data_IF_353095362380
#
_entry.id   IF_353095362380
#
_cell.length_a   1.000
_cell.length_b   1.000
_cell.length_c   1.000
_cell.angle_alpha   90.00
_cell.angle_beta   90.00
_cell.angle_gamma   90.00
#
_symmetry.space_group_name_H-M   'P 1'
#
loop_
_entity.id
_entity.type
_entity.pdbx_description
1 polymer ?
#
# COMPACT_ATOMS: atom_id res chain seq x y z
N UNK A 1 4.88 -12.63 4.79
CA UNK A 1 4.37 -11.39 4.86
C UNK A 1 3.46 -11.50 5.83
N UNK A 2 3.95 -10.10 6.70
CA UNK A 2 3.43 -9.46 8.06
C UNK A 2 3.58 -7.99 8.18
N UNK A 3 2.45 -7.70 8.39
CA UNK A 3 2.53 -5.98 8.55
C UNK A 3 2.90 -5.60 9.94
N UNK A 4 3.73 -4.80 9.96
CA UNK A 4 4.28 -4.38 11.65
C UNK A 4 4.00 -2.43 11.17
N UNK A 5 3.48 -2.23 12.29
CA UNK A 5 2.97 -0.74 12.66
C UNK A 5 4.13 -0.09 13.56
N UNK A 6 4.97 0.60 13.23
CA UNK A 6 5.97 0.92 14.51
C UNK A 6 5.01 2.02 14.74
N UNK A 7 5.13 2.52 16.13
CA UNK A 7 4.18 3.53 17.36
C UNK A 7 5.30 3.71 18.25
N UNK A 8 4.78 4.71 18.84
CA UNK A 8 5.03 5.57 20.19
C UNK A 8 4.19 5.85 21.18
N UNK A 9 4.14 5.17 22.28
CA UNK A 9 2.92 4.55 23.18
C UNK A 9 3.35 6.40 24.24
N UNK A 10 5.43 7.02 24.37
CA UNK A 10 5.27 7.91 25.08
C UNK A 10 5.13 9.12 24.42
N UNK A 11 4.68 9.11 23.07
CA UNK A 11 4.48 10.17 22.14
C UNK A 11 4.04 11.58 22.99
N UNK A 12 4.42 12.44 22.97
CA UNK A 12 4.14 14.06 23.47
C UNK A 12 3.05 14.80 22.78
N UNK A 13 3.18 14.20 21.34
CA UNK A 13 2.38 15.04 20.24
C UNK A 13 0.82 13.99 20.04
N UNK A 14 -0.03 14.78 20.51
CA UNK A 14 -1.15 14.25 21.04
C UNK A 14 -1.94 14.02 19.12
N UNK A 15 -1.50 14.47 17.93
CA UNK A 15 -1.97 14.51 16.63
C UNK A 15 -1.06 12.80 15.96
N UNK A 16 0.04 12.57 16.78
CA UNK A 16 1.08 11.16 16.52
C UNK A 16 0.03 10.08 16.98
N UNK A 17 -0.27 10.36 18.44
CA UNK A 17 -1.15 9.21 19.21
C UNK A 17 -2.35 9.24 18.18
N UNK A 18 -3.39 10.21 17.84
CA UNK A 18 -4.37 9.84 16.86
C UNK A 18 -4.25 9.47 15.92
N UNK A 19 -3.43 9.94 15.19
CA UNK A 19 -2.73 8.97 14.06
C UNK A 19 -2.18 7.88 14.19
N UNK A 20 -1.72 7.17 14.69
CA UNK A 20 -1.65 5.41 15.30
C UNK A 20 -2.90 4.57 15.59
N UNK A 21 -3.63 5.71 16.52
CA UNK A 21 -4.77 4.90 17.01
C UNK A 21 -5.56 4.59 15.78
N UNK A 22 -5.72 5.98 14.94
CA UNK A 22 -6.40 5.45 13.21
C UNK A 22 -6.05 4.48 12.67
N UNK A 23 -4.49 4.47 12.59
CA UNK A 23 -4.52 3.04 11.74
C UNK A 23 -4.75 2.10 12.33
N UNK A 24 -4.34 1.84 13.60
CA UNK A 24 -5.39 -0.07 14.31
C UNK A 24 -6.77 -0.18 14.01
N UNK A 25 -7.49 1.12 14.24
CA UNK A 25 -8.94 1.18 14.29
C UNK A 25 -9.28 0.32 12.44
N UNK A 26 -8.24 0.92 11.99
CA UNK A 26 -8.48 0.75 10.34
C UNK A 26 -8.35 -0.60 9.70
N UNK A 27 -7.64 -1.15 10.22
CA UNK A 27 -6.86 -2.17 10.26
C UNK A 27 -7.71 -3.49 10.95
N UNK A 28 -7.92 -3.02 12.18
CA UNK A 28 -9.00 -4.09 12.59
C UNK A 28 -10.52 -4.03 12.29
N UNK A 29 -11.00 -3.03 11.87
CA UNK A 29 -11.66 -3.37 10.94
C UNK A 29 -12.24 -3.66 9.60
N UNK A 30 -11.00 -3.68 9.07
CA UNK A 30 -10.23 -4.03 7.49
C UNK A 30 -10.04 -6.06 8.02
N UNK A 31 -9.87 -6.42 9.14
CA UNK A 31 -9.71 -7.41 9.42
C UNK A 31 -8.66 -7.98 8.97
N UNK A 32 -7.25 -6.86 8.69
CA UNK A 32 -6.00 -7.24 8.06
C UNK A 32 -4.78 -7.30 9.59
N UNK A 33 -4.57 -8.07 9.87
CA UNK A 33 -3.38 -8.91 10.83
C UNK A 33 -2.13 -8.32 10.69
N UNK A 34 -2.04 -7.64 12.05
CA UNK A 34 -0.92 -6.66 12.26
C UNK A 34 0.08 -6.83 13.46
N UNK A 35 1.30 -6.06 13.48
CA UNK A 35 2.14 -6.21 14.59
C UNK A 35 2.11 -4.89 15.17
N UNK A 36 1.98 -4.58 15.97
CA UNK A 36 2.57 -3.12 16.87
C UNK A 36 3.48 -3.06 17.07
N UNK A 37 4.23 -2.22 16.88
CA UNK A 37 5.57 -2.10 17.98
C UNK A 37 5.72 -0.92 18.53
N UNK A 38 5.99 -0.84 20.03
CA UNK A 38 5.94 0.21 20.15
C UNK A 38 7.65 0.74 20.30
N UNK A 39 8.25 1.60 19.80
CA UNK A 39 9.69 2.18 20.12
C UNK A 39 10.33 2.89 20.78
N UNK A 40 9.24 3.29 21.73
CA UNK A 40 9.45 3.89 23.00
C UNK A 40 9.66 2.48 24.57
N UNK A 41 9.56 1.35 23.89
CA UNK A 41 9.50 0.31 25.00
C UNK A 41 11.04 -0.19 25.37
N UNK A 42 11.37 -0.23 26.18
CA UNK A 42 12.40 -0.57 26.96
C UNK A 42 12.96 -2.46 26.06
N UNK A 43 13.79 -2.23 25.34
CA UNK A 43 14.47 -2.66 24.15
C UNK A 43 13.85 -3.11 22.56
N UNK A 44 13.21 -1.93 22.22
CA UNK A 44 13.34 -1.48 21.08
C UNK A 44 14.19 -0.94 20.20
N UNK A 45 15.13 -0.50 21.12
CA UNK A 45 16.05 0.40 20.13
C UNK A 45 16.26 0.09 18.82
N UNK A 46 16.77 -1.48 18.40
CA UNK A 46 17.01 -1.97 17.37
C UNK A 46 15.61 -1.73 16.23
N UNK A 47 14.96 -1.77 16.66
CA UNK A 47 13.48 -1.61 16.23
C UNK A 47 13.06 0.13 15.77
N UNK A 48 13.19 1.16 16.94
CA UNK A 48 13.54 1.75 16.56
C UNK A 48 14.62 2.74 15.57
N UNK A 49 15.44 2.15 15.51
CA UNK A 49 16.58 2.35 14.91
C UNK A 49 16.82 1.47 13.16
N UNK A 50 15.71 0.65 13.18
CA UNK A 50 15.60 0.28 11.69
C UNK A 50 14.22 0.86 10.90
N UNK A 51 13.33 1.40 11.90
CA UNK A 51 12.24 2.87 11.42
C UNK A 51 12.92 3.69 11.19
N UNK A 52 13.85 4.36 11.56
CA UNK A 52 14.46 5.46 11.13
C UNK A 52 15.55 5.32 9.84
N UNK A 53 16.26 4.12 9.34
CA UNK A 53 16.92 4.66 8.58
C UNK A 53 15.84 3.57 7.34
N UNK A 54 15.02 2.99 7.87
CA UNK A 54 14.43 2.94 6.61
C UNK A 54 13.05 3.31 6.31
N UNK A 55 12.52 4.02 6.76
CA UNK A 55 11.30 4.81 6.81
C UNK A 55 11.71 6.01 6.25
N UNK A 56 10.71 6.73 5.11
CA UNK A 56 11.02 8.14 4.60
C UNK A 56 10.33 9.57 5.76
N UNK A 57 11.20 10.17 6.03
CA UNK A 57 11.13 11.51 6.83
C UNK A 57 10.24 12.28 5.72
N UNK A 58 9.18 13.12 5.64
CA UNK A 58 7.86 13.50 5.10
C UNK A 58 8.92 15.18 5.14
N UNK A 59 8.70 15.93 6.35
CA UNK A 59 8.84 17.09 6.92
C UNK A 59 9.94 17.01 7.89
N UNK A 60 10.61 15.64 8.77
CA UNK A 60 11.50 15.98 9.86
C UNK A 60 12.70 15.19 9.46
N UNK A 61 13.34 15.94 10.43
CA UNK A 61 14.87 15.38 10.55
C UNK A 61 15.12 13.82 10.17
N UNK A 62 14.21 13.28 11.64
CA UNK A 62 14.08 11.80 11.09
C UNK A 62 12.69 11.47 11.01
N UNK A 63 12.05 10.12 10.54
CA UNK A 63 10.49 9.73 10.53
C UNK A 63 9.93 9.69 11.77
N UNK A 64 8.81 10.00 11.83
CA UNK A 64 8.15 10.25 13.21
C UNK A 64 7.15 8.73 13.34
N UNK A 65 6.39 8.15 14.15
CA UNK A 65 5.65 7.36 14.10
C UNK A 65 4.12 8.04 13.47
N UNK A 66 3.36 7.29 13.22
CA UNK A 66 3.12 5.90 12.86
C UNK A 66 3.85 5.69 11.38
N UNK A 67 4.30 4.64 11.31
CA UNK A 67 5.20 3.68 9.90
C UNK A 67 4.79 2.69 9.75
N UNK A 68 4.10 2.19 8.58
CA UNK A 68 3.95 1.02 7.83
C UNK A 68 5.10 0.40 7.34
N UNK A 69 5.38 -1.01 7.51
CA UNK A 69 5.99 -1.75 6.58
C UNK A 69 5.51 -3.29 6.35
N UNK A 70 5.67 -3.94 5.90
CA UNK A 70 5.44 -5.34 5.66
C UNK A 70 6.36 -6.36 5.57
N UNK A 71 6.43 -6.93 6.42
CA UNK A 71 7.81 -7.76 6.46
C UNK A 71 9.24 -6.43 7.22
N UNK A 72 10.02 -6.38 6.00
CA UNK A 72 11.16 -5.00 6.27
C UNK A 72 10.74 -4.20 4.62
N UNK A 73 9.90 -4.60 4.51
CA UNK A 73 9.63 -3.15 3.19
C UNK A 73 9.06 -2.54 3.72
N UNK A 74 9.39 -1.28 3.41
CA UNK A 74 8.43 0.16 3.84
C UNK A 74 7.13 0.31 2.94
N UNK A 75 6.35 0.55 3.05
CA UNK A 75 4.87 0.62 2.75
C UNK A 75 4.54 2.07 2.92
N UNK A 76 4.79 3.05 3.78
CA UNK A 76 4.56 4.57 3.82
C UNK A 76 4.10 4.98 5.31
N UNK A 77 3.50 6.35 5.50
CA UNK A 77 3.30 6.74 6.37
C UNK A 77 1.79 7.20 7.02
N UNK A 78 1.71 7.73 7.87
CA UNK A 78 -0.30 8.04 8.20
C UNK A 78 -0.79 8.55 7.00
N UNK A 79 -0.22 9.90 6.31
CA UNK A 79 -0.83 10.26 5.02
C UNK A 79 -0.68 9.54 3.58
N UNK A 80 0.00 8.31 3.49
CA UNK A 80 -0.35 7.67 2.47
C UNK A 80 -0.97 6.66 2.61
N UNK A 81 -1.14 5.98 3.94
CA UNK A 81 -2.00 4.97 4.78
C UNK A 81 -3.45 5.22 4.61
N UNK A 82 -3.64 6.63 4.99
CA UNK A 82 -5.12 7.30 4.93
C UNK A 82 -5.61 7.23 3.64
N UNK A 83 -4.76 7.97 2.72
CA UNK A 83 -5.46 8.03 1.20
C UNK A 83 -5.44 6.78 1.00
N UNK A 84 -4.99 5.80 0.77
CA UNK A 84 -5.20 4.34 0.34
C UNK A 84 -6.12 3.78 0.77
N UNK A 85 -6.29 3.87 2.02
CA UNK A 85 -7.75 3.68 2.87
C UNK A 85 -9.56 4.48 2.08
N UNK A 86 -8.96 5.82 1.53
CA UNK A 86 -10.37 6.67 1.49
C UNK A 86 -10.04 6.07 -0.15
N UNK A 87 -9.29 6.06 -1.21
CA UNK A 87 -9.33 5.25 -2.51
C UNK A 87 -9.23 3.81 -2.56
N UNK A 88 -9.96 3.14 -1.35
CA UNK A 88 -9.88 1.47 -1.37
C UNK A 88 -8.92 0.57 -1.64
N UNK A 89 -7.37 1.57 -1.87
CA UNK A 89 -6.22 0.72 -2.25
C UNK A 89 -5.34 0.42 -0.91
N UNK A 90 -5.86 -0.15 0.06
CA UNK A 90 -5.15 -0.68 1.23
C UNK A 90 -4.40 -1.31 0.71
N UNK A 91 -5.00 -2.66 0.32
CA UNK A 91 -4.50 -3.67 0.01
C UNK A 91 -2.65 -3.32 -0.88
N UNK A 92 -3.05 -2.91 -1.84
CA UNK A 92 -2.06 -2.43 -2.62
C UNK A 92 -0.59 -1.46 -1.86
N UNK A 93 -1.61 -0.46 -1.15
CA UNK A 93 -0.74 0.14 -0.30
C UNK A 93 -0.03 -0.61 0.42
N UNK A 94 0.01 -1.63 1.39
CA UNK A 94 -0.15 -2.99 2.47
C UNK A 94 0.78 -4.20 1.69
N UNK A 95 1.25 -3.67 0.08
CA UNK A 95 1.54 -4.76 -0.41
C UNK A 95 1.44 -5.89 -0.05
N UNK A 96 -0.08 -6.51 -0.17
CA UNK A 96 -0.59 -7.01 0.11
C UNK A 96 -1.02 -8.43 -0.89
N UNK A 97 -1.02 -9.55 -1.16
CA UNK A 97 -1.01 -10.63 -2.66
C UNK A 97 -2.90 -9.80 -2.23
N UNK A 98 -3.66 -9.44 -3.51
CA UNK A 98 -4.69 -8.56 -3.70
C UNK A 98 -4.84 -9.96 -4.23
N UNK A 99 -6.09 -10.64 -3.75
CA UNK A 99 -7.11 -11.43 -3.56
C UNK A 99 -7.52 -11.44 -5.08
N UNK A 100 -7.05 -11.99 -5.66
CA UNK A 100 -7.53 -11.70 -7.66
C UNK A 100 -8.81 -12.27 -7.76
N UNK A 101 -9.82 -11.65 -7.41
CA UNK A 101 -10.73 -11.29 -8.17
C UNK A 101 -10.41 -11.36 -10.02
N UNK A 102 -10.78 -12.83 -10.33
CA UNK A 102 -9.83 -13.66 -11.51
C UNK A 102 -9.95 -11.95 -12.49
N UNK A 103 -8.50 -11.61 -12.43
CA UNK A 103 -8.55 -10.51 -14.16
C UNK A 103 -9.14 -10.87 -14.98
N UNK A 104 -10.35 -10.05 -15.52
CA UNK A 104 -11.44 -9.90 -16.10
C UNK A 104 -11.30 -10.78 -17.10
N UNK A 105 -10.77 -12.14 -17.10
CA UNK A 105 -10.03 -13.34 -18.12
C UNK A 105 -10.18 -13.20 -19.50
N UNK A 106 -8.62 -13.09 -19.93
CA UNK A 106 -8.56 -12.55 -21.37
C UNK A 106 -10.01 -12.77 -22.56
N UNK A 107 -10.42 -11.87 -23.30
CA UNK A 107 -12.20 -12.17 -23.30
C UNK A 107 -11.91 -13.36 -24.20
N UNK A 108 -12.49 -14.89 -23.31
CA UNK A 108 -12.35 -15.99 -24.35
C UNK A 108 -13.40 -15.37 -25.83
N UNK A 109 -12.69 -15.10 -26.51
CA UNK A 109 -13.03 -14.93 -27.59
C UNK A 109 -13.14 -16.17 -29.12
N UNK A 110 -13.98 -17.23 -28.97
CA UNK A 110 -14.63 -18.15 -29.44
C UNK A 110 -13.72 -17.50 -30.61
N UNK A 111 -13.37 -18.79 -31.64
CA UNK A 111 -12.63 -17.99 -32.49
C UNK A 111 -13.23 -17.37 -33.92
N UNK A 112 -14.49 -16.98 -33.77
CA UNK A 112 -14.93 -16.12 -34.74
C UNK A 112 -14.81 -14.58 -34.42
N UNK A 113 -14.62 -14.11 -33.03
CA UNK A 113 -14.17 -13.05 -32.47
C UNK A 113 -12.66 -12.84 -32.32
N UNK A 114 -11.98 -13.79 -32.40
CA UNK A 114 -10.52 -13.08 -32.55
C UNK A 114 -10.45 -12.83 -33.85
N UNK A 115 -10.80 -13.40 -34.74
CA UNK A 115 -11.06 -12.60 -36.28
C UNK A 115 -11.28 -11.43 -36.49
N UNK A 116 -12.39 -10.90 -35.73
CA UNK A 116 -12.98 -9.47 -35.66
C UNK A 116 -12.14 -8.56 -34.63
N UNK A 117 -11.10 -9.18 -34.39
CA UNK A 117 -10.68 -8.18 -33.11
C UNK A 117 -9.46 -8.01 -34.13
N UNK A 118 -8.49 -9.19 -34.42
CA UNK A 118 -7.13 -9.05 -35.46
C UNK A 118 -7.92 -8.23 -36.14
N UNK A 119 -8.97 -7.84 -37.15
CA UNK A 119 -9.52 -7.66 -38.35
C UNK A 119 -9.44 -6.24 -38.25
N UNK A 120 -10.15 -5.50 -37.08
CA UNK A 120 -10.45 -4.31 -36.14
C UNK A 120 -9.35 -3.94 -36.11
N UNK A 121 -8.09 -4.58 -35.51
CA UNK A 121 -7.15 -3.47 -35.27
C UNK A 121 -6.31 -3.71 -36.03
N UNK A 122 -6.32 -4.25 -37.31
CA UNK A 122 -5.39 -4.28 -38.73
C UNK A 122 -6.12 -3.19 -39.57
N UNK A 123 -7.12 -2.91 -39.67
CA UNK A 123 -8.10 -1.61 -40.07
C UNK A 123 -8.01 -0.66 -39.58
N UNK A 124 -7.94 -1.02 -38.09
CA UNK A 124 -6.94 0.44 -37.51
C UNK A 124 -5.87 1.22 -37.60
N UNK A 125 -5.61 -0.10 -37.58
CA UNK A 125 -3.55 0.05 -38.14
C UNK A 125 -3.22 0.62 -39.44
N UNK A 126 -4.24 0.45 -40.49
CA UNK A 126 -4.28 1.02 -42.01
C UNK A 126 -5.14 2.09 -41.91
N UNK A 127 -5.83 2.73 -40.88
CA UNK A 127 -6.04 4.27 -41.27
C UNK A 127 -5.44 5.16 -40.21
N UNK A 128 -4.64 4.43 -39.16
CA UNK A 128 -3.11 5.35 -38.77
C UNK A 128 -2.32 5.91 -39.23
N UNK A 129 -1.89 4.59 -40.24
CA UNK A 129 -0.61 4.85 -41.25
C UNK A 129 -1.64 5.99 -42.56
N UNK A 130 -2.30 6.25 -42.54
CA UNK A 130 -2.93 6.87 -43.98
C UNK A 130 -2.83 8.55 -42.77
N UNK A 131 -2.35 8.76 -41.91
CA UNK A 131 -2.31 10.25 -41.29
C UNK A 131 -1.32 10.63 -41.20
N UNK A 132 -0.11 10.42 -41.85
CA UNK A 132 1.32 10.46 -41.77
C UNK A 132 1.84 10.77 -43.44
#
# INVERSE_FOLDING_TARGET
MVIKVYTSGISGNKEVKKRQQRIMMILDSKNIKYVAIDITEPGKEAEKQFMQDNAKAADSKHPLPPQIFNGDQYCGDYLGFDLANENDELEVFLKLPIPTSPAPAPPVINGREVILFYFLKIKKLKYFVQFF
#
